data_IF_438925017903
#
_entry.id   IF_438925017903
#
_cell.length_a   1.000
_cell.length_b   1.000
_cell.length_c   1.000
_cell.angle_alpha   90.00
_cell.angle_beta   90.00
_cell.angle_gamma   90.00
#
_symmetry.space_group_name_H-M   'P 1'
#
loop_
_entity.id
_entity.type
_entity.pdbx_description
1 polymer ?
#
# COMPACT_ATOMS: atom_id res chain seq x y z
N UNK A 1 -25.69 49.11 -18.05
CA UNK A 1 -25.38 49.24 -16.64
C UNK A 1 -26.87 48.54 -15.70
N UNK A 2 -25.90 46.97 -15.19
CA UNK A 2 -26.86 46.37 -14.84
C UNK A 2 -25.63 45.68 -13.67
N UNK A 3 -25.94 45.99 -12.59
CA UNK A 3 -24.93 45.34 -11.62
C UNK A 3 -25.85 44.32 -10.97
N UNK A 4 -25.52 42.75 -11.23
CA UNK A 4 -25.80 41.45 -11.13
C UNK A 4 -24.75 41.11 -9.86
N UNK A 5 -25.44 41.29 -8.75
CA UNK A 5 -24.81 41.17 -6.95
C UNK A 5 -25.53 39.49 -6.74
N UNK A 6 -24.40 38.42 -6.83
CA UNK A 6 -24.59 37.54 -6.34
C UNK A 6 -23.65 36.88 -4.96
N UNK A 7 -24.92 36.48 -4.18
CA UNK A 7 -24.45 36.52 -2.91
C UNK A 7 -23.09 35.36 -2.64
N UNK A 8 -22.78 35.19 -1.88
CA UNK A 8 -21.67 34.05 -0.98
C UNK A 8 -22.47 32.95 -0.51
N UNK A 9 -22.19 31.74 -0.61
CA UNK A 9 -22.91 30.77 0.00
C UNK A 9 -22.15 29.57 0.01
N UNK A 10 -20.86 29.78 0.99
CA UNK A 10 -20.35 28.49 1.48
C UNK A 10 -21.06 27.72 2.40
N UNK A 11 -21.15 26.26 1.90
CA UNK A 11 -21.77 25.64 2.69
C UNK A 11 -20.23 24.60 3.17
N UNK A 12 -19.98 24.95 4.09
CA UNK A 12 -18.96 23.85 4.87
C UNK A 12 -19.99 23.10 5.69
N UNK A 13 -19.96 21.20 4.75
CA UNK A 13 -20.30 20.22 5.53
C UNK A 13 -19.32 19.52 6.62
N UNK A 14 -19.08 19.62 7.01
CA UNK A 14 -18.59 18.71 8.14
C UNK A 14 -18.97 17.36 8.26
N UNK A 15 -18.40 16.63 7.65
CA UNK A 15 -18.37 15.08 8.15
C UNK A 15 -17.67 14.76 9.55
N UNK A 16 -17.80 15.31 10.17
CA UNK A 16 -17.12 14.32 11.98
C UNK A 16 -17.99 12.45 11.78
N UNK A 17 -17.26 12.46 11.67
CA UNK A 17 -17.67 10.62 12.05
C UNK A 17 -17.12 10.41 13.18
N UNK A 18 -18.02 10.54 14.03
CA UNK A 18 -17.42 9.91 15.99
C UNK A 18 -17.42 8.57 16.02
N UNK A 19 -16.42 7.79 16.83
CA UNK A 19 -16.25 6.13 16.66
C UNK A 19 -17.65 5.52 17.77
N UNK A 20 -18.23 5.17 17.40
CA UNK A 20 -19.47 3.92 17.93
C UNK A 20 -18.71 3.29 19.08
N UNK A 21 -18.52 3.82 20.42
CA UNK A 21 -17.83 2.67 21.29
C UNK A 21 -18.98 1.64 21.24
N UNK A 22 -18.74 0.52 21.44
CA UNK A 22 -19.46 -1.26 22.15
C UNK A 22 -18.58 -1.29 23.48
N UNK A 23 -19.01 -1.12 24.75
CA UNK A 23 -18.67 -1.85 25.68
C UNK A 23 -18.84 -3.18 26.22
N UNK A 24 -18.09 -3.96 27.12
CA UNK A 24 -18.41 -4.69 27.90
C UNK A 24 -17.30 -5.94 28.02
N UNK A 25 -16.24 -6.21 28.67
CA UNK A 25 -16.00 -5.81 30.28
C UNK A 25 -14.63 -6.80 30.51
N UNK A 26 -14.09 -5.86 31.63
CA UNK A 26 -12.90 -6.15 32.80
C UNK A 26 -12.64 -7.67 32.66
N UNK A 27 -11.34 -7.77 32.65
CA UNK A 27 -10.81 -8.00 34.24
C UNK A 27 -9.12 -7.78 34.30
N UNK A 28 -8.46 -6.90 35.24
CA UNK A 28 -7.13 -6.37 35.44
C UNK A 28 -6.52 -8.12 36.30
N UNK A 29 -5.51 -7.90 36.01
CA UNK A 29 -3.87 -8.31 36.25
C UNK A 29 -3.04 -7.52 36.16
N UNK A 30 -2.33 -6.89 36.88
CA UNK A 30 -0.66 -6.06 36.60
C UNK A 30 -0.07 -7.24 37.08
N UNK A 31 0.80 -7.68 36.22
CA UNK A 31 2.28 -8.72 36.98
C UNK A 31 3.14 -7.74 36.38
N UNK A 32 3.71 -6.97 37.14
CA UNK A 32 5.43 -6.69 36.75
C UNK A 32 6.48 -7.39 37.30
N UNK A 33 6.80 -7.74 35.75
CA UNK A 33 8.00 -9.05 36.20
C UNK A 33 9.07 -8.46 35.15
N UNK A 34 10.15 -7.63 35.74
CA UNK A 34 11.54 -7.57 35.55
C UNK A 34 11.94 -8.58 35.02
N UNK A 35 12.56 -8.93 33.63
CA UNK A 35 13.31 -9.98 33.52
C UNK A 35 14.07 -9.61 31.80
N UNK A 36 15.24 -9.09 32.42
CA UNK A 36 15.84 -9.01 31.35
C UNK A 36 16.43 -10.41 30.66
N UNK A 37 15.87 -10.11 29.93
CA UNK A 37 16.62 -11.54 28.57
C UNK A 37 16.37 -11.21 27.13
N UNK A 38 17.72 -11.66 26.50
CA UNK A 38 17.99 -11.27 25.08
C UNK A 38 16.69 -12.18 24.09
N UNK A 39 15.74 -11.28 24.25
CA UNK A 39 15.18 -11.82 22.99
C UNK A 39 15.15 -11.60 21.81
N UNK A 40 15.29 -12.95 20.96
CA UNK A 40 15.54 -12.50 19.60
C UNK A 40 13.77 -11.87 18.92
N UNK A 41 14.18 -10.92 18.68
CA UNK A 41 12.39 -10.33 18.36
C UNK A 41 11.94 -10.84 17.23
N UNK A 42 10.99 -11.67 17.81
CA UNK A 42 10.09 -12.32 16.89
C UNK A 42 9.25 -11.63 16.09
N UNK A 43 9.86 -11.09 14.63
CA UNK A 43 9.60 -10.36 13.89
C UNK A 43 8.09 -10.98 13.85
N UNK A 44 7.31 -9.90 13.58
CA UNK A 44 5.52 -9.74 13.55
C UNK A 44 5.82 -10.25 12.25
N UNK A 45 5.68 -11.65 11.83
CA UNK A 45 4.91 -11.68 10.55
C UNK A 45 4.04 -11.09 9.72
N UNK A 46 4.06 -10.76 9.20
CA UNK A 46 2.95 -9.37 9.21
C UNK A 46 2.89 -9.77 7.50
N UNK A 47 0.67 -8.72 7.06
CA UNK A 47 0.56 -8.90 5.88
C UNK A 47 1.04 -7.76 5.72
N UNK A 48 2.15 -7.75 4.44
CA UNK A 48 1.91 -6.34 3.82
C UNK A 48 0.78 -6.13 2.69
N UNK A 49 0.67 -4.67 2.27
CA UNK A 49 -0.16 -4.22 1.01
C UNK A 49 0.79 -3.83 0.26
N UNK A 50 1.13 -4.03 -1.21
CA UNK A 50 1.74 -3.21 -2.31
C UNK A 50 0.84 -2.48 -3.26
N UNK A 51 0.80 -1.37 -2.76
CA UNK A 51 0.34 -0.65 -4.52
C UNK A 51 0.67 -0.22 -6.01
N UNK A 52 1.14 -1.03 -6.89
CA UNK A 52 1.44 -0.08 -7.93
C UNK A 52 0.75 0.83 -8.84
N UNK A 53 1.00 1.91 -8.79
CA UNK A 53 -0.12 3.08 -9.77
C UNK A 53 0.64 3.02 -10.99
N UNK A 54 0.22 2.35 -12.09
CA UNK A 54 0.66 3.13 -13.49
C UNK A 54 0.83 4.50 -14.31
N UNK A 55 1.14 4.97 -15.49
CA UNK A 55 0.83 6.01 -15.92
C UNK A 55 -0.43 5.93 -16.93
N UNK A 56 -0.84 4.64 -16.98
CA UNK A 56 -1.81 4.25 -17.96
C UNK A 56 -2.76 4.82 -17.41
N UNK A 57 -4.12 5.33 -17.61
CA UNK A 57 -5.43 5.49 -17.46
C UNK A 57 -5.65 3.75 -17.62
N UNK A 58 -6.85 3.79 -16.41
CA UNK A 58 -7.84 2.70 -16.06
C UNK A 58 -8.65 2.32 -17.63
N UNK A 59 -8.74 1.20 -17.94
CA UNK A 59 -9.31 0.83 -19.11
C UNK A 59 -9.35 -0.41 -19.03
N UNK A 60 -10.64 -1.28 -18.88
CA UNK A 60 -10.85 -2.24 -18.58
C UNK A 60 -10.35 -3.31 -19.91
N UNK A 61 -10.73 -3.14 -20.79
CA UNK A 61 -10.21 -3.63 -22.30
C UNK A 61 -8.79 -4.26 -22.27
N UNK A 62 -7.72 -3.30 -22.01
CA UNK A 62 -6.57 -2.93 -21.74
C UNK A 62 -5.63 -3.21 -20.30
N UNK A 63 -6.54 -4.33 -19.30
CA UNK A 63 -5.96 -4.83 -17.96
C UNK A 63 -5.34 -6.05 -18.58
N UNK A 64 -5.51 -7.23 -19.30
CA UNK A 64 -5.06 -7.98 -19.84
C UNK A 64 -3.42 -7.70 -19.93
N UNK A 65 -3.23 -6.45 -21.01
CA UNK A 65 -2.07 -5.97 -21.67
C UNK A 65 -1.28 -5.41 -20.65
N UNK A 66 -1.64 -4.43 -19.44
CA UNK A 66 -1.37 -3.78 -18.81
C UNK A 66 -0.49 -4.44 -17.37
N UNK A 67 -1.37 -5.53 -16.93
CA UNK A 67 -1.11 -6.34 -15.97
C UNK A 67 0.26 -7.10 -16.62
N UNK A 68 0.17 -7.31 -17.56
CA UNK A 68 1.46 -8.53 -18.59
C UNK A 68 2.55 -7.29 -18.41
N UNK A 69 2.99 -6.38 -18.75
CA UNK A 69 3.59 -5.50 -18.40
C UNK A 69 4.19 -5.22 -16.70
N UNK A 70 3.58 -5.03 -16.06
CA UNK A 70 3.64 -4.96 -14.59
C UNK A 70 4.08 -6.59 -14.20
N UNK A 71 3.77 -7.25 -14.44
CA UNK A 71 4.45 -8.37 -14.08
C UNK A 71 5.39 -8.68 -14.66
N UNK A 72 5.97 -8.60 -15.75
CA UNK A 72 7.22 -8.96 -16.29
C UNK A 72 8.47 -7.80 -15.71
N UNK A 73 7.94 -6.21 -15.69
CA UNK A 73 8.97 -5.64 -14.67
C UNK A 73 9.02 -5.94 -13.27
N UNK A 74 8.29 -6.22 -12.68
CA UNK A 74 8.64 -6.78 -11.29
C UNK A 74 9.47 -8.25 -11.17
N UNK A 75 8.83 -9.43 -12.15
CA UNK A 75 9.95 -10.28 -12.75
C UNK A 75 11.40 -10.41 -12.76
N UNK A 76 11.94 -9.14 -13.74
CA UNK A 76 12.95 -8.74 -13.96
C UNK A 76 13.37 -8.25 -12.92
N UNK A 77 12.70 -7.27 -12.43
CA UNK A 77 13.70 -6.74 -10.92
C UNK A 77 13.67 -7.57 -10.02
N UNK A 78 13.03 -9.26 -9.57
CA UNK A 78 12.84 -9.72 -8.88
C UNK A 78 14.09 -10.30 -9.31
N UNK A 79 14.72 -11.07 -10.57
CA UNK A 79 15.68 -11.74 -10.81
C UNK A 79 17.09 -10.82 -10.59
N UNK A 80 17.10 -9.67 -11.07
CA UNK A 80 18.01 -8.74 -10.76
C UNK A 80 18.44 -8.33 -9.30
N UNK A 81 18.09 -8.62 -8.17
CA UNK A 81 17.84 -8.11 -6.77
C UNK A 81 18.23 -9.57 -6.36
N UNK A 82 18.23 -10.32 -7.21
CA UNK A 82 18.23 -11.93 -6.73
C UNK A 82 16.97 -12.19 -5.47
N UNK A 83 15.92 -11.76 -5.34
CA UNK A 83 14.79 -12.24 -4.19
C UNK A 83 13.69 -12.99 -5.25
N UNK A 84 13.80 -13.97 -4.43
CA UNK A 84 12.65 -15.30 -4.83
C UNK A 84 11.43 -14.91 -3.81
N UNK A 85 10.45 -14.68 -3.94
CA UNK A 85 9.21 -14.51 -3.79
C UNK A 85 8.37 -15.82 -3.78
N UNK A 86 7.69 -16.54 -2.81
CA UNK A 86 6.03 -17.15 -3.20
C UNK A 86 5.25 -16.32 -3.50
N UNK A 87 4.74 -17.66 -4.57
CA UNK A 87 3.67 -16.55 -5.80
C UNK A 87 2.59 -17.54 -4.59
N UNK A 88 2.41 -18.19 -3.95
CA UNK A 88 1.03 -19.24 -2.99
C UNK A 88 1.11 -18.02 -2.21
N UNK A 89 1.63 -17.15 -1.53
CA UNK A 89 1.77 -16.00 -0.95
C UNK A 89 1.64 -14.60 -0.95
N UNK A 90 1.02 -14.39 -2.52
CA UNK A 90 0.62 -13.61 -3.41
C UNK A 90 -0.77 -13.38 -3.82
N UNK A 91 -1.57 -12.74 -3.44
CA UNK A 91 -3.03 -12.04 -3.92
C UNK A 91 -2.71 -11.02 -4.95
N UNK A 92 -2.99 -10.69 -6.15
CA UNK A 92 -2.91 -9.96 -7.23
C UNK A 92 -3.95 -9.56 -7.51
N UNK A 93 -4.61 -7.93 -7.34
CA UNK A 93 -5.35 -7.56 -7.96
C UNK A 93 -5.12 -6.31 -8.09
N UNK A 94 -6.31 -6.11 -9.45
CA UNK A 94 -6.45 -4.60 -10.55
C UNK A 94 -7.31 -4.11 -9.81
N UNK A 95 -7.29 -2.85 -9.59
CA UNK A 95 -7.93 -1.85 -9.20
C UNK A 95 -7.39 -0.13 -10.35
N UNK A 96 -8.70 0.48 -10.36
CA UNK A 96 -8.46 1.95 -10.73
C UNK A 96 -8.13 3.07 -9.56
N UNK A 97 -7.44 2.83 -9.55
CA UNK A 97 -6.76 3.91 -8.32
C UNK A 97 -6.80 5.49 -8.80
N UNK A 98 -7.47 6.30 -8.99
CA UNK A 98 -7.57 7.59 -9.27
C UNK A 98 -7.95 8.06 -10.69
N UNK A 99 -7.99 7.15 -11.26
CA UNK A 99 -8.81 7.07 -12.63
C UNK A 99 -7.66 6.15 -13.79
N UNK A 100 -6.29 6.38 -12.78
CA UNK A 100 -5.38 5.09 -13.52
C UNK A 100 -5.03 3.61 -13.20
N UNK A 101 -4.50 2.55 -13.96
CA UNK A 101 -4.41 1.41 -13.80
C UNK A 101 -3.20 1.27 -12.49
N UNK A 102 -3.83 0.90 -11.55
CA UNK A 102 -3.74 -0.10 -10.53
C UNK A 102 -3.36 -1.28 -10.34
N UNK A 103 -2.23 -2.16 -9.54
CA UNK A 103 -2.11 -3.42 -9.29
C UNK A 103 -1.82 -3.69 -7.86
N UNK A 104 -2.91 -4.09 -6.94
CA UNK A 104 -2.39 -4.22 -5.49
C UNK A 104 -1.94 -5.60 -5.25
N UNK A 105 -0.91 -5.99 -4.77
CA UNK A 105 -0.24 -7.46 -3.75
C UNK A 105 -0.79 -7.37 -2.70
N UNK A 106 -1.44 -8.16 -2.43
CA UNK A 106 -1.37 -8.71 -0.89
C UNK A 106 -0.50 -9.74 -0.32
N UNK A 107 0.70 -9.75 0.65
CA UNK A 107 2.14 -10.48 0.60
C UNK A 107 1.84 -10.73 1.93
N UNK A 108 1.64 -12.50 2.07
CA UNK A 108 1.16 -12.73 3.36
C UNK A 108 2.93 -13.34 3.91
N UNK A 109 3.47 -13.63 5.26
CA UNK A 109 4.48 -14.04 5.67
C UNK A 109 5.74 -13.48 5.39
N UNK A 110 5.54 -11.39 5.32
CA UNK A 110 6.31 -10.97 4.98
C UNK A 110 7.47 -10.24 6.03
N UNK A 111 8.38 -9.94 5.84
CA UNK A 111 9.55 -9.24 6.71
C UNK A 111 9.10 -7.68 6.02
N UNK A 112 8.91 -7.13 6.54
CA UNK A 112 8.47 -5.33 6.06
C UNK A 112 9.72 -4.92 5.48
N UNK A 113 11.01 -5.10 6.49
CA UNK A 113 12.25 -4.20 6.47
C UNK A 113 12.76 -4.92 5.21
N UNK A 114 12.78 -6.09 5.06
CA UNK A 114 12.85 -6.34 3.38
C UNK A 114 12.05 -6.46 2.45
N UNK A 115 11.00 -6.07 2.74
CA UNK A 115 9.89 -5.98 1.75
C UNK A 115 10.09 -4.30 1.43
N UNK A 116 11.08 -3.37 2.64
CA UNK A 116 10.76 -2.05 2.19
C UNK A 116 12.36 -1.69 1.44
N UNK A 117 13.08 -2.60 1.62
CA UNK A 117 14.72 -2.84 0.72
C UNK A 117 14.23 -2.55 -0.54
N UNK A 118 13.05 -4.14 -0.80
CA UNK A 118 13.07 -4.56 -2.33
C UNK A 118 12.41 -3.39 -2.74
N UNK A 119 11.39 -2.50 -2.44
CA UNK A 119 10.87 -1.67 -3.20
C UNK A 119 11.86 0.16 -3.15
N UNK A 120 12.63 -0.26 -2.44
CA UNK A 120 13.63 0.96 -2.39
C UNK A 120 14.61 0.70 -3.93
N UNK A 121 14.63 -0.31 -3.62
CA UNK A 121 15.90 -1.10 -5.07
C UNK A 121 14.58 -1.05 -6.16
N UNK A 122 13.46 -1.17 -6.50
CA UNK A 122 12.59 -0.90 -7.40
C UNK A 122 12.23 0.86 -7.68
N UNK A 123 13.42 1.55 -7.41
CA UNK A 123 13.24 2.67 -8.20
C UNK A 123 14.04 2.63 -9.57
N UNK A 124 12.68 3.36 -10.46
CA UNK A 124 13.05 2.74 -11.84
C UNK A 124 12.44 1.77 -12.41
N UNK A 125 11.97 0.71 -11.40
CA UNK A 125 11.70 -0.60 -11.95
C UNK A 125 10.61 -0.46 -13.41
N UNK A 126 10.04 0.04 -13.72
CA UNK A 126 9.70 0.15 -15.45
C UNK A 126 9.48 2.29 -15.34
N UNK A 127 9.56 2.99 -16.39
CA UNK A 127 8.93 4.03 -16.61
C UNK A 127 7.63 3.86 -17.20
N UNK A 128 6.73 2.65 -16.93
CA UNK A 128 5.56 2.27 -16.79
C UNK A 128 4.63 3.01 -15.60
N UNK A 129 5.42 2.52 -14.88
CA UNK A 129 5.06 2.70 -13.44
C UNK A 129 5.38 4.08 -12.54
N UNK A 130 4.09 4.30 -12.46
CA UNK A 130 4.34 6.06 -11.49
C UNK A 130 4.75 6.08 -9.84
N UNK A 131 4.22 5.25 -9.46
CA UNK A 131 4.42 5.11 -8.34
C UNK A 131 4.24 4.00 -7.30
N UNK A 132 4.79 3.94 -5.89
CA UNK A 132 4.87 2.20 -5.60
C UNK A 132 4.70 3.00 -4.12
N UNK A 133 2.78 2.57 -3.42
CA UNK A 133 2.50 2.45 -2.19
C UNK A 133 2.67 1.19 -1.44
N UNK A 134 3.95 1.14 -0.07
CA UNK A 134 3.85 -0.16 0.64
C UNK A 134 3.09 0.27 1.76
N UNK A 135 2.46 -0.59 2.00
CA UNK A 135 1.61 -0.80 3.68
C UNK A 135 2.02 -2.11 4.26
N UNK A 136 2.20 -1.92 5.48
CA UNK A 136 2.90 -2.72 6.60
C UNK A 136 3.50 -2.66 7.72
N UNK A 137 2.53 -3.60 8.75
CA UNK A 137 2.26 -3.20 10.00
C UNK A 137 1.79 -2.43 9.96
N UNK A 138 0.77 -1.62 9.27
CA UNK A 138 0.19 -0.59 9.75
C UNK A 138 1.11 0.93 9.31
N UNK A 139 1.67 0.86 8.60
CA UNK A 139 2.62 2.12 8.30
C UNK A 139 2.90 1.57 6.93
N UNK A 140 2.11 2.96 6.10
CA UNK A 140 2.00 2.81 5.06
C UNK A 140 3.49 4.45 4.28
N UNK A 141 4.29 3.41 3.38
CA UNK A 141 5.16 4.69 2.72
C UNK A 141 4.78 4.74 1.12
N UNK A 142 4.51 5.64 0.52
CA UNK A 142 4.88 6.50 -0.90
C UNK A 142 6.04 6.75 -1.96
N UNK A 143 6.30 6.16 -2.34
CA UNK A 143 7.59 6.25 -3.59
C UNK A 143 7.04 6.44 -4.73
N UNK A 144 7.06 7.47 -5.21
CA UNK A 144 7.61 8.44 -6.27
C UNK A 144 8.45 7.59 -7.17
N UNK A 145 8.01 6.93 -8.57
CA UNK A 145 9.42 6.35 -9.69
C UNK A 145 9.17 7.40 -10.11
N UNK A 146 10.53 8.23 -10.11
CA UNK A 146 10.66 9.07 -11.45
C UNK A 146 10.96 8.86 -12.97
N UNK A 147 10.51 9.45 -13.45
CA UNK A 147 11.02 8.98 -15.05
C UNK A 147 12.87 9.71 -14.98
#
# INVERSE_FOLDING_TARGET
MLRLAILFSFAAVSLACAPTTKTTTTTTTSTTSTTTTTRKEKREVGEAKVALVTHQDFDAKMIPAYLKVVRTAIEQHSKNQNVFYNRDLIDEKTENIGGKFGVVYTILGVDCDKLNEFIISAKGLSTFIRQVAVTCGGKTAVLPLSN
#
